data_IF_185118231796
#
_entry.id   IF_185118231796
#
_cell.length_a   1.000
_cell.length_b   1.000
_cell.length_c   1.000
_cell.angle_alpha   90.00
_cell.angle_beta   90.00
_cell.angle_gamma   90.00
#
_symmetry.space_group_name_H-M   'P 1'
#
loop_
_entity.id
_entity.type
_entity.pdbx_description
1 polymer ?
#
# COMPACT_ATOMS: atom_id res chain seq x y z
N UNK A 1 -13.10 -1.65 5.12
CA UNK A 1 -12.53 -0.37 4.51
C UNK A 1 -11.79 -1.04 3.14
N UNK A 2 -11.90 -0.21 2.21
CA UNK A 2 -11.05 -0.87 0.69
C UNK A 2 -9.71 0.28 0.73
N UNK A 3 -8.84 -0.13 1.90
CA UNK A 3 -7.60 0.52 1.80
C UNK A 3 -6.16 -0.29 1.13
N UNK A 4 -4.95 -0.01 1.65
CA UNK A 4 -4.06 -0.64 1.36
C UNK A 4 -3.83 -2.29 1.76
N UNK A 5 -4.41 -2.78 2.41
CA UNK A 5 -4.47 -3.98 2.79
C UNK A 5 -5.96 -4.67 1.93
N UNK A 6 -6.99 -4.08 2.19
CA UNK A 6 -8.50 -4.26 2.06
C UNK A 6 -8.40 -4.84 0.22
N UNK A 7 -7.69 -3.41 -0.03
CA UNK A 7 -8.07 -3.67 -1.56
C UNK A 7 -7.36 -4.74 -2.30
N UNK A 8 -5.82 -5.30 -2.04
CA UNK A 8 -5.61 -6.62 -2.36
C UNK A 8 -6.30 -7.73 -1.39
N UNK A 9 -6.60 -8.26 -0.43
CA UNK A 9 -7.27 -9.26 0.24
C UNK A 9 -8.83 -9.48 -0.92
N UNK A 10 -9.65 -8.32 -0.97
CA UNK A 10 -10.25 -8.27 -1.84
C UNK A 10 -10.22 -8.94 -3.34
N UNK A 11 -9.34 -8.41 -4.04
CA UNK A 11 -9.01 -8.55 -5.33
C UNK A 11 -8.21 -9.89 -5.25
N UNK A 12 -7.46 -10.50 -4.26
CA UNK A 12 -6.77 -12.10 -4.20
C UNK A 12 -8.10 -12.74 -4.09
N UNK A 13 -8.89 -12.65 -3.44
CA UNK A 13 -10.07 -13.38 -2.76
C UNK A 13 -11.30 -13.73 -4.16
N UNK A 14 -11.10 -12.60 -5.07
CA UNK A 14 -12.07 -13.01 -6.08
C UNK A 14 -11.67 -12.96 -7.07
N UNK A 15 -10.38 -13.40 -7.29
CA UNK A 15 -9.44 -14.70 -8.21
C UNK A 15 -10.09 -15.72 -8.71
N UNK A 16 -11.00 -16.67 -7.47
CA UNK A 16 -11.77 -17.50 -7.34
C UNK A 16 -12.97 -17.04 -7.30
N UNK A 17 -13.43 -17.70 -8.87
CA UNK A 17 -14.89 -17.96 -9.20
C UNK A 17 -16.49 -18.11 -8.75
N UNK A 18 -15.90 -18.89 -7.60
CA UNK A 18 -17.15 -19.85 -6.48
C UNK A 18 -16.96 -18.28 -5.21
N UNK A 19 -16.22 -17.51 -4.80
CA UNK A 19 -16.18 -16.56 -3.99
C UNK A 19 -16.42 -15.29 -4.60
N UNK A 20 -17.30 -14.85 -3.89
CA UNK A 20 -18.15 -13.89 -3.73
C UNK A 20 -17.67 -12.32 -2.97
N UNK A 21 -16.76 -11.55 -2.77
CA UNK A 21 -16.58 -10.37 -2.02
C UNK A 21 -17.30 -9.25 -1.95
N UNK A 22 -17.98 -8.69 -0.93
CA UNK A 22 -18.35 -7.78 -0.76
C UNK A 22 -17.12 -6.51 0.16
N UNK A 23 -16.81 -5.18 -0.34
CA UNK A 23 -15.52 -4.81 0.04
C UNK A 23 -16.30 -3.10 0.20
N UNK A 24 -16.51 -2.98 1.75
CA UNK A 24 -17.52 -1.26 2.10
C UNK A 24 -15.94 -0.40 2.49
N UNK A 25 -16.23 0.46 2.26
CA UNK A 25 -15.07 1.84 2.46
C UNK A 25 -16.28 3.26 2.87
N UNK A 26 -15.59 3.67 3.71
CA UNK A 26 -16.51 4.59 5.00
C UNK A 26 -16.03 6.22 3.69
N UNK A 27 -15.33 6.13 3.09
CA UNK A 27 -15.02 7.47 1.68
C UNK A 27 -15.46 7.08 0.78
N UNK A 28 -15.31 7.72 -0.46
CA UNK A 28 -15.64 8.17 -1.94
C UNK A 28 -14.48 7.28 -2.75
N UNK A 29 -15.40 7.51 -4.23
CA UNK A 29 -14.04 6.79 -5.27
C UNK A 29 -12.95 8.16 -5.15
N UNK A 30 -11.30 7.17 -5.27
CA UNK A 30 -10.25 8.12 -5.59
C UNK A 30 -10.21 8.35 -6.75
N UNK A 31 -11.10 8.15 -7.62
CA UNK A 31 -10.84 8.38 -9.25
C UNK A 31 -11.15 10.29 -9.86
N UNK A 32 -10.85 10.61 -10.56
CA UNK A 32 -11.37 12.10 -11.06
C UNK A 32 -10.88 12.90 -10.16
N UNK A 33 -9.58 12.60 -9.39
CA UNK A 33 -9.31 13.73 -8.08
C UNK A 33 -7.89 14.18 -8.38
N UNK A 34 -7.55 15.26 -8.93
CA UNK A 34 -5.99 15.32 -9.54
C UNK A 34 -4.94 15.18 -8.78
N UNK A 35 -5.65 15.45 -6.91
CA UNK A 35 -4.55 15.69 -5.96
C UNK A 35 -4.06 14.19 -5.83
N UNK A 36 -4.47 13.13 -5.64
CA UNK A 36 -4.65 11.87 -5.64
C UNK A 36 -3.26 11.02 -6.92
N UNK A 37 -4.33 11.43 -7.87
CA UNK A 37 -3.52 11.11 -9.54
C UNK A 37 -2.22 11.55 -9.87
N UNK A 38 -2.12 12.48 -9.33
CA UNK A 38 -0.46 13.48 -9.32
C UNK A 38 -0.08 13.14 -8.88
N UNK A 39 1.80 12.74 -8.55
CA UNK A 39 2.11 12.95 -7.62
C UNK A 39 3.11 13.75 -6.81
N UNK A 40 3.22 15.16 -7.55
CA UNK A 40 3.68 16.31 -7.31
C UNK A 40 2.40 16.94 -6.44
N UNK A 41 0.71 16.89 -6.45
CA UNK A 41 0.19 17.77 -5.86
C UNK A 41 -0.16 17.34 -4.23
N UNK A 42 0.39 15.93 -3.88
CA UNK A 42 -0.13 14.86 -2.61
C UNK A 42 0.00 16.35 -1.33
N UNK A 43 0.96 17.24 -1.87
CA UNK A 43 1.01 18.26 -0.30
C UNK A 43 -0.26 19.08 -0.17
N UNK A 44 -1.24 19.09 -1.43
CA UNK A 44 -2.69 19.69 -1.83
C UNK A 44 -3.75 18.75 -1.28
N UNK A 45 -3.75 17.72 -0.74
CA UNK A 45 -4.82 16.77 -0.69
C UNK A 45 -5.50 16.80 0.59
N UNK A 46 -5.13 17.79 1.49
CA UNK A 46 -5.71 18.24 3.06
C UNK A 46 -6.90 19.26 2.67
N UNK A 47 -6.96 20.19 1.02
CA UNK A 47 -7.61 20.71 0.20
C UNK A 47 -9.11 20.07 0.09
N UNK A 48 -9.00 18.91 -0.04
CA UNK A 48 -9.68 17.69 -0.73
C UNK A 48 -10.80 17.38 0.08
N UNK A 49 -12.51 17.90 0.67
CA UNK A 49 -12.91 17.46 1.73
C UNK A 49 -13.13 15.86 1.48
N UNK A 50 -13.76 15.33 2.36
CA UNK A 50 -13.91 13.85 2.69
C UNK A 50 -13.17 12.40 2.19
N UNK A 51 -11.70 13.21 1.91
CA UNK A 51 -10.84 12.30 1.13
C UNK A 51 -9.70 11.93 2.33
N UNK A 52 -9.46 12.80 3.16
CA UNK A 52 -8.28 12.76 4.36
C UNK A 52 -9.12 12.57 5.55
N UNK A 53 -9.18 11.84 6.82
CA UNK A 53 -10.08 11.68 8.01
C UNK A 53 -9.04 12.62 9.04
N UNK A 54 -8.24 13.05 9.76
CA UNK A 54 -7.36 13.56 10.53
C UNK A 54 -7.80 12.89 11.79
N UNK A 55 -6.71 12.15 12.27
CA UNK A 55 -6.57 11.70 13.96
C UNK A 55 -5.95 12.88 14.82
N UNK A 56 -6.11 12.75 15.84
CA UNK A 56 -5.15 13.72 16.58
C UNK A 56 -4.57 12.50 17.80
N UNK A 57 -3.14 12.78 18.07
CA UNK A 57 -2.61 11.79 18.83
C UNK A 57 -2.49 12.27 20.55
N UNK A 58 -2.63 11.63 21.62
CA UNK A 58 -2.53 12.23 22.81
C UNK A 58 -1.22 11.93 23.31
N UNK A 59 -0.62 12.47 23.92
CA UNK A 59 -1.50 14.20 24.92
C UNK A 59 -1.32 15.18 23.62
N UNK A 60 -0.36 14.93 22.69
CA UNK A 60 0.19 16.23 22.36
C UNK A 60 -0.92 17.31 21.38
N UNK A 61 -1.13 15.78 20.66
CA UNK A 61 -2.60 16.83 19.36
C UNK A 61 -1.81 16.49 18.25
N UNK A 62 -1.26 15.75 18.29
CA UNK A 62 -0.23 15.61 16.77
C UNK A 62 -1.23 15.25 15.54
N UNK A 63 -1.09 15.87 14.39
CA UNK A 63 -1.96 15.09 13.28
C UNK A 63 -1.91 14.18 12.64
N UNK A 64 -2.50 13.44 12.37
CA UNK A 64 -2.37 11.50 12.40
C UNK A 64 -3.43 11.47 10.86
N UNK A 65 -3.22 11.98 9.63
CA UNK A 65 -4.41 11.56 8.81
C UNK A 65 -3.82 11.01 8.40
N UNK A 66 -5.57 10.26 7.66
CA UNK A 66 -5.77 8.57 7.03
C UNK A 66 -6.61 9.02 5.99
N UNK A 67 -6.16 8.08 4.94
CA UNK A 67 -6.74 8.47 3.74
C UNK A 67 -8.62 7.53 3.96
N UNK A 68 -9.45 8.42 3.40
CA UNK A 68 -10.86 7.64 3.76
C UNK A 68 -11.19 8.01 1.97
N UNK A 69 -11.08 6.83 0.94
CA UNK A 69 -11.20 6.71 0.20
C UNK A 69 -11.60 5.69 -0.27
N UNK A 70 -11.89 5.19 -1.47
CA UNK A 70 -11.14 3.97 -2.09
C UNK A 70 -9.59 4.13 -2.15
N UNK A 71 -8.67 2.72 -2.20
CA UNK A 71 -7.51 2.78 -1.43
C UNK A 71 -6.53 3.11 -0.73
N UNK A 72 -7.69 4.22 0.19
CA UNK A 72 -7.12 4.91 1.43
C UNK A 72 -6.02 5.27 2.11
N UNK A 73 -4.84 5.28 2.75
CA UNK A 73 -4.20 5.63 2.99
C UNK A 73 -2.83 5.17 1.34
N UNK A 74 -3.28 4.13 0.80
CA UNK A 74 -2.41 4.49 -0.62
C UNK A 74 -2.33 5.37 -1.54
N UNK A 75 -3.88 5.61 -1.47
CA UNK A 75 -4.12 7.29 -2.40
C UNK A 75 -3.61 8.03 -1.82
N UNK A 76 -2.66 8.59 -0.66
CA UNK A 76 -2.98 10.01 0.05
C UNK A 76 -1.45 10.04 0.41
N UNK A 77 -0.76 8.98 0.08
CA UNK A 77 0.91 8.77 0.91
C UNK A 77 1.70 9.39 -0.21
N UNK A 78 3.17 9.24 -0.09
CA UNK A 78 4.10 10.10 -1.09
C UNK A 78 4.69 8.86 -1.72
N UNK A 79 4.02 8.00 -1.91
CA UNK A 79 4.17 6.53 -3.18
C UNK A 79 6.05 6.37 -2.56
N UNK A 80 6.51 6.66 -1.77
CA UNK A 80 7.78 6.12 -1.42
C UNK A 80 7.38 4.71 -0.99
N UNK A 81 8.09 3.79 -2.29
CA UNK A 81 8.34 2.29 -1.73
C UNK A 81 9.41 1.59 -0.78
N UNK A 82 9.14 1.59 0.29
CA UNK A 82 10.03 0.75 0.83
C UNK A 82 9.87 -0.47 1.26
N UNK A 83 10.74 -1.55 1.43
CA UNK A 83 9.83 -2.84 2.17
C UNK A 83 10.21 -3.17 3.75
N UNK A 84 11.37 -2.46 3.98
CA UNK A 84 12.56 -2.91 5.14
C UNK A 84 13.32 -3.93 5.12
N UNK A 85 14.01 -3.45 6.45
CA UNK A 85 15.14 -4.41 6.33
C UNK A 85 14.85 -6.06 6.41
N UNK A 86 15.97 -7.25 6.49
CA UNK A 86 15.73 -8.76 6.33
C UNK A 86 15.51 -8.87 8.31
N UNK A 87 16.17 -8.32 8.77
CA UNK A 87 15.83 -8.02 10.28
C UNK A 87 14.57 -7.54 10.77
N UNK A 88 13.97 -6.92 10.06
CA UNK A 88 12.75 -6.58 10.75
C UNK A 88 11.52 -7.49 10.60
N UNK A 89 11.70 -8.22 9.05
CA UNK A 89 10.90 -10.00 8.84
C UNK A 89 11.51 -10.63 9.92
N UNK A 90 12.77 -10.92 10.08
CA UNK A 90 13.11 -12.40 10.86
C UNK A 90 12.60 -12.20 12.41
N UNK A 91 12.77 -10.80 12.70
CA UNK A 91 11.74 -10.30 14.36
C UNK A 91 10.50 -10.82 14.17
N UNK A 92 9.88 -10.14 13.43
CA UNK A 92 8.04 -11.05 12.84
C UNK A 92 8.59 -12.37 13.33
N UNK A 93 9.06 -12.63 12.72
CA UNK A 93 9.27 -14.60 12.93
C UNK A 93 8.92 -14.67 14.00
N UNK A 94 10.10 -14.26 14.49
CA UNK A 94 10.78 -15.19 16.14
C UNK A 94 9.73 -14.29 17.29
N UNK A 95 8.93 -13.32 17.01
CA UNK A 95 7.94 -12.91 17.67
C UNK A 95 6.64 -13.58 17.91
N UNK A 96 6.04 -14.01 16.37
CA UNK A 96 4.99 -14.52 16.18
C UNK A 96 5.16 -16.15 16.40
N UNK A 97 6.50 -16.69 16.42
CA UNK A 97 6.80 -18.18 16.65
C UNK A 97 6.48 -18.65 15.33
N UNK A 98 6.29 -17.98 14.47
CA UNK A 98 6.05 -18.76 12.42
C UNK A 98 6.96 -18.05 12.21
N UNK A 99 8.16 -19.40 11.18
CA UNK A 99 8.50 -18.70 9.91
C UNK A 99 8.13 -18.27 9.03
N UNK A 100 6.74 -17.96 8.13
CA UNK A 100 6.16 -17.84 7.42
C UNK A 100 6.26 -16.25 7.35
N UNK A 101 6.48 -15.49 8.57
CA UNK A 101 6.44 -13.77 8.64
C UNK A 101 8.17 -13.75 8.26
N UNK A 102 8.98 -14.58 8.48
CA UNK A 102 10.61 -14.07 7.51
C UNK A 102 10.98 -13.00 6.27
N UNK A 103 12.16 -12.93 6.05
CA UNK A 103 12.56 -12.53 4.86
C UNK A 103 12.19 -13.35 4.27
N UNK A 104 13.15 -14.40 4.12
CA UNK A 104 12.89 -15.03 2.72
C UNK A 104 11.42 -15.34 2.57
N UNK A 105 10.71 -15.82 3.41
CA UNK A 105 9.20 -16.20 2.59
C UNK A 105 8.05 -14.67 2.13
N UNK A 106 8.46 -13.42 3.44
CA UNK A 106 8.03 -12.13 2.51
C UNK A 106 8.76 -11.77 1.05
N UNK A 107 9.47 -12.38 0.91
CA UNK A 107 10.22 -11.18 -0.30
C UNK A 107 9.40 -12.04 -1.55
N UNK A 108 9.22 -13.55 -1.61
CA UNK A 108 8.12 -14.00 -3.24
C UNK A 108 6.82 -12.97 -2.90
N UNK A 109 6.44 -12.52 -1.72
CA UNK A 109 5.22 -11.76 -2.03
C UNK A 109 5.66 -9.99 -2.04
N UNK A 110 6.32 -9.55 -1.43
CA UNK A 110 6.80 -8.60 -2.42
C UNK A 110 6.74 -8.35 -3.93
N UNK A 111 7.86 -9.39 -4.47
CA UNK A 111 7.81 -9.83 -5.79
C UNK A 111 6.72 -9.75 -7.03
N UNK A 112 5.31 -10.49 -6.13
CA UNK A 112 3.92 -11.05 -6.31
C UNK A 112 3.56 -9.85 -6.59
N UNK A 113 3.54 -8.97 -5.87
CA UNK A 113 2.74 -7.43 -6.03
C UNK A 113 3.40 -6.32 -6.74
N UNK A 114 4.67 -6.76 -6.89
CA UNK A 114 5.04 -5.26 -7.63
C UNK A 114 5.26 -5.55 -9.31
N UNK A 115 5.28 -4.08 -9.91
CA UNK A 115 5.33 -4.43 -11.29
C UNK A 115 6.41 -3.05 -11.35
N UNK A 116 8.06 -3.19 -11.19
CA UNK A 116 9.34 -2.60 -11.12
C UNK A 116 9.38 -2.47 -12.83
N UNK A 117 9.66 -1.00 -13.39
CA UNK A 117 9.64 -0.79 -14.65
C UNK A 117 10.92 -0.28 -15.10
N UNK A 118 11.90 0.00 -14.17
CA UNK A 118 13.22 0.26 -14.27
C UNK A 118 14.20 -1.35 -14.79
N UNK A 119 15.01 -0.93 -15.73
CA UNK A 119 15.12 -2.26 -16.43
C UNK A 119 16.13 -2.89 -15.86
N UNK A 120 17.15 -1.65 -14.68
CA UNK A 120 18.15 -2.72 -14.41
C UNK A 120 17.78 -3.07 -12.65
N UNK A 121 17.21 -2.57 -12.30
CA UNK A 121 16.06 -3.10 -10.84
C UNK A 121 15.45 -4.51 -11.65
N UNK A 122 14.77 -4.29 -12.33
CA UNK A 122 13.69 -5.37 -12.75
C UNK A 122 15.21 -6.98 -13.01
N UNK A 123 15.99 -6.30 -13.11
CA UNK A 123 17.05 -7.91 -13.01
C UNK A 123 17.31 -7.86 -11.74
N UNK A 124 17.37 -7.42 -10.79
CA UNK A 124 17.76 -7.76 -9.28
C UNK A 124 16.90 -9.25 -8.79
N UNK A 125 17.26 -9.48 -8.16
CA UNK A 125 16.97 -10.78 -7.24
C UNK A 125 15.50 -10.33 -6.47
N UNK A 126 15.84 -9.28 -5.85
CA UNK A 126 14.70 -8.30 -4.82
C UNK A 126 13.57 -7.28 -5.93
N UNK A 127 13.58 -7.38 -6.75
CA UNK A 127 12.25 -7.06 -7.97
C UNK A 127 11.31 -8.13 -8.54
N UNK A 128 9.73 -7.83 -8.45
CA UNK A 128 9.02 -8.28 -9.81
C UNK A 128 8.72 -7.43 -10.48
N UNK A 129 8.32 -8.81 -11.69
CA UNK A 129 8.12 -7.24 -12.91
C UNK A 129 6.56 -7.49 -13.41
N UNK A 130 5.90 -8.30 -12.50
CA UNK A 130 4.22 -8.89 -13.47
C UNK A 130 3.17 -8.42 -12.44
N UNK A 131 3.51 -7.99 -11.09
CA UNK A 131 2.30 -7.05 -9.90
C UNK A 131 1.62 -6.12 -10.26
N UNK A 132 1.04 -5.67 -9.69
CA UNK A 132 -0.15 -4.85 -9.81
C UNK A 132 -0.13 -3.28 -9.81
N UNK A 133 1.02 -3.53 -8.18
CA UNK A 133 1.62 -2.28 -7.85
C UNK A 133 2.92 -1.44 -8.79
N UNK A 134 2.37 -0.41 -9.28
CA UNK A 134 3.76 0.16 -10.38
C UNK A 134 4.69 0.87 -9.37
N UNK A 135 6.47 0.59 -9.90
CA UNK A 135 6.92 1.40 -9.16
C UNK A 135 8.43 1.25 -10.13
N UNK A 136 8.75 2.37 -9.76
CA UNK A 136 9.74 3.30 -10.77
C UNK A 136 10.97 3.39 -9.65
N UNK A 137 12.04 3.63 -10.52
CA UNK A 137 13.01 4.61 -9.87
C UNK A 137 12.57 5.91 -10.09
N UNK A 138 13.35 6.77 -8.45
CA UNK A 138 12.63 7.95 -8.98
C UNK A 138 13.76 9.10 -9.79
N UNK A 139 14.14 9.51 -10.94
CA UNK A 139 14.83 10.13 -11.71
C UNK A 139 15.00 11.72 -11.31
#
# INVERSE_FOLDING_TARGET
GAGSAGSVLASRLSEDAHVTVLLVEAGGDDRGIPEISTPGLTLALDTIPDVVTTYYTEPMKTKWPRGRALGGSSSINYMNYVRGSKHDFDRWANYTKDPSWDYAHALPYFKKSEKMTDPELKQSEFHGGDGQLGVTKME
#
